data_IF_558819692411
#
_entry.id   IF_558819692411
#
_cell.length_a   1.000
_cell.length_b   1.000
_cell.length_c   1.000
_cell.angle_alpha   90.00
_cell.angle_beta   90.00
_cell.angle_gamma   90.00
#
_symmetry.space_group_name_H-M   'P 1'
#
loop_
_entity.id
_entity.type
_entity.pdbx_description
1 polymer ?
#
# COMPACT_ATOMS: atom_id res chain seq x y z
N UNK A 1 -1.11 14.60 7.50
CA UNK A 1 -1.13 13.15 7.81
C UNK A 1 -0.16 12.12 6.88
N UNK A 2 0.07 11.57 7.79
CA UNK A 2 1.13 10.59 7.43
C UNK A 2 -0.06 8.81 6.68
N UNK A 3 -0.18 8.53 5.49
CA UNK A 3 -1.53 7.92 4.86
C UNK A 3 -1.25 6.35 5.97
N UNK A 4 0.05 5.95 5.99
CA UNK A 4 0.22 4.88 7.16
C UNK A 4 -0.73 4.81 8.52
N UNK A 5 -0.55 5.80 9.09
CA UNK A 5 -1.31 6.47 10.20
C UNK A 5 -2.70 6.45 10.31
N UNK A 6 -3.18 7.01 8.82
CA UNK A 6 -4.63 7.02 8.81
C UNK A 6 -5.47 5.48 8.16
N UNK A 7 -4.85 4.47 7.89
CA UNK A 7 -4.98 3.24 7.96
C UNK A 7 -4.77 2.61 8.77
N UNK A 8 -3.96 3.04 10.00
CA UNK A 8 -3.77 2.41 11.66
C UNK A 8 -5.19 2.90 12.65
N UNK A 9 -4.86 3.94 12.26
CA UNK A 9 -6.26 4.49 13.14
C UNK A 9 -8.07 4.24 12.74
N UNK A 10 -8.22 4.31 11.43
CA UNK A 10 -9.47 3.93 10.58
C UNK A 10 -10.05 2.86 9.98
N UNK A 11 -8.92 2.16 9.67
CA UNK A 11 -8.73 1.00 8.79
C UNK A 11 -9.08 0.95 7.65
N UNK A 12 -8.30 -0.04 6.97
CA UNK A 12 -8.45 -0.52 5.53
C UNK A 12 -10.10 0.15 4.59
N UNK A 13 -10.96 -0.25 5.27
CA UNK A 13 -11.94 -0.33 5.02
C UNK A 13 -12.55 1.26 4.45
N UNK A 14 -12.29 1.86 5.73
CA UNK A 14 -12.64 3.95 5.71
C UNK A 14 -11.71 4.33 5.17
N UNK A 15 -10.71 3.70 4.41
CA UNK A 15 -9.65 4.60 4.03
C UNK A 15 -9.76 4.41 2.46
N UNK A 16 -10.24 3.14 1.76
CA UNK A 16 -11.07 3.17 0.57
C UNK A 16 -12.02 4.06 0.23
N UNK A 17 -12.84 4.25 1.17
CA UNK A 17 -14.19 4.64 1.43
C UNK A 17 -13.57 6.57 1.21
N UNK A 18 -12.71 7.03 1.87
CA UNK A 18 -11.65 8.01 1.51
C UNK A 18 -11.61 8.21 0.08
N UNK A 19 -10.47 7.62 -0.04
CA UNK A 19 -9.96 7.60 -1.26
C UNK A 19 -10.97 7.73 -2.52
N UNK A 20 -11.91 6.89 -2.51
CA UNK A 20 -12.76 7.47 -3.90
C UNK A 20 -13.85 8.23 -3.30
N UNK A 21 -13.88 8.41 -2.04
CA UNK A 21 -14.82 10.36 -1.72
C UNK A 21 -13.74 10.77 -2.71
N UNK A 22 -12.29 11.52 -2.18
CA UNK A 22 -11.47 12.34 -2.79
C UNK A 22 -11.34 12.13 -4.71
N UNK A 23 -11.52 10.89 -5.33
CA UNK A 23 -11.45 10.56 -6.24
C UNK A 23 -12.72 11.35 -7.22
N UNK A 24 -13.46 11.42 -6.36
CA UNK A 24 -15.29 12.03 -7.26
C UNK A 24 -14.88 13.15 -6.62
N UNK A 25 -14.51 13.95 -5.30
CA UNK A 25 -13.84 15.61 -5.45
C UNK A 25 -13.32 16.12 -6.55
N UNK A 26 -12.53 15.00 -7.32
CA UNK A 26 -11.67 15.89 -8.63
C UNK A 26 -10.30 16.56 -8.03
N UNK A 27 -10.07 16.61 -6.69
CA UNK A 27 -9.29 17.38 -6.44
C UNK A 27 -8.33 16.15 -5.36
N UNK A 28 -7.68 15.80 -5.88
CA UNK A 28 -6.82 14.54 -5.03
C UNK A 28 -5.27 15.41 -4.65
N UNK A 29 -5.21 15.41 -3.22
CA UNK A 29 -4.09 15.70 -2.92
C UNK A 29 -2.83 14.69 -2.41
N UNK A 30 -1.81 15.38 -2.71
CA UNK A 30 -0.39 14.22 -3.24
C UNK A 30 -0.39 13.29 -1.65
N UNK A 31 -0.87 13.13 -0.51
CA UNK A 31 -1.15 12.33 0.19
C UNK A 31 -2.31 11.50 0.34
N UNK A 32 -3.47 11.76 -0.40
CA UNK A 32 -4.54 11.15 -1.12
C UNK A 32 -3.58 10.04 -1.67
N UNK A 33 -3.24 10.45 -2.79
CA UNK A 33 -2.40 9.86 -4.07
C UNK A 33 -1.37 8.61 -3.26
N UNK A 34 -1.19 8.80 -2.13
CA UNK A 34 0.11 7.61 -1.68
C UNK A 34 -1.13 7.05 -0.73
N UNK A 35 -2.47 7.04 -0.31
CA UNK A 35 -2.58 6.50 0.56
C UNK A 35 -3.39 5.43 -0.90
N UNK A 36 -3.98 6.00 -1.92
CA UNK A 36 -4.68 5.21 -2.25
C UNK A 36 -3.72 4.34 -3.10
N UNK A 37 -2.21 4.48 -3.72
CA UNK A 37 -1.24 3.68 -3.98
C UNK A 37 -0.77 2.73 -2.87
N UNK A 38 -1.15 3.30 -1.55
CA UNK A 38 -0.71 1.89 -0.26
C UNK A 38 -2.58 1.09 0.16
N UNK A 39 -3.72 1.57 -0.20
CA UNK A 39 -4.28 0.44 -0.35
C UNK A 39 -4.27 -0.33 -1.35
N UNK A 40 -3.79 0.13 -2.80
CA UNK A 40 -4.07 -0.83 -4.05
C UNK A 40 -2.95 -1.72 -3.48
N UNK A 41 -1.70 -1.16 -2.85
CA UNK A 41 -0.38 -2.30 -2.51
C UNK A 41 -0.98 -3.82 -1.79
N UNK A 42 -1.66 -2.92 -0.68
CA UNK A 42 -2.69 -4.04 0.32
C UNK A 42 -3.39 -5.16 -0.21
N UNK A 43 -4.53 -4.30 -1.15
CA UNK A 43 -5.39 -5.60 -1.73
C UNK A 43 -4.19 -6.43 -2.66
N UNK A 44 -3.17 -6.13 -3.56
CA UNK A 44 -2.83 -6.74 -4.64
C UNK A 44 -2.12 -7.60 -3.93
N UNK A 45 -1.20 -7.54 -2.52
CA UNK A 45 -0.78 -8.20 -1.28
C UNK A 45 -1.74 -9.29 -1.15
N UNK A 46 -2.76 -8.86 -0.45
CA UNK A 46 -3.71 -9.86 -0.03
C UNK A 46 -4.45 -11.21 -1.23
N UNK A 47 -4.42 -10.50 -2.38
CA UNK A 47 -5.19 -11.13 -3.64
C UNK A 47 -3.90 -12.47 -3.88
N UNK A 48 -2.75 -11.96 -4.15
CA UNK A 48 -1.47 -12.77 -3.92
C UNK A 48 -1.56 -13.76 -3.09
N UNK A 49 -2.62 -14.07 -1.58
CA UNK A 49 -2.19 -14.97 -0.72
C UNK A 49 -1.55 -14.50 0.23
N UNK A 50 -0.80 -13.27 0.98
CA UNK A 50 -0.72 -12.22 1.79
C UNK A 50 1.27 -11.86 1.23
N UNK A 51 1.66 -11.28 2.46
CA UNK A 51 2.84 -10.69 2.20
C UNK A 51 3.91 -11.70 1.91
N UNK A 52 3.58 -13.18 2.43
CA UNK A 52 4.83 -14.17 2.62
C UNK A 52 4.38 -15.19 1.03
N UNK A 53 3.42 -14.90 0.37
CA UNK A 53 3.42 -15.09 -0.71
C UNK A 53 4.34 -14.35 -1.97
N UNK A 54 3.62 -12.94 -1.53
CA UNK A 54 4.53 -11.61 -2.63
C UNK A 54 6.01 -11.93 -1.99
N UNK A 55 7.02 -12.23 -0.70
CA UNK A 55 8.14 -12.19 -0.76
C UNK A 55 8.39 -13.63 -1.68
N UNK A 56 7.67 -14.47 -1.73
CA UNK A 56 8.09 -16.00 -2.07
C UNK A 56 8.07 -15.67 -3.61
N UNK A 57 7.35 -15.11 -4.40
CA UNK A 57 6.94 -14.89 -5.82
C UNK A 57 8.14 -13.83 -6.01
N UNK A 58 8.48 -12.66 -5.35
CA UNK A 58 9.74 -12.09 -5.29
C UNK A 58 10.79 -12.73 -5.96
N UNK A 59 11.16 -13.51 -5.22
CA UNK A 59 12.52 -14.53 -5.30
C UNK A 59 12.42 -15.69 -6.22
N UNK A 60 11.25 -15.84 -6.68
CA UNK A 60 11.09 -16.58 -7.91
C UNK A 60 10.97 -15.60 -9.60
N UNK A 61 10.29 -15.05 -9.75
CA UNK A 61 9.86 -13.74 -10.57
C UNK A 61 10.82 -13.04 -10.72
N UNK A 62 12.06 -12.65 -10.59
CA UNK A 62 13.16 -12.42 -10.52
C UNK A 62 13.56 -11.63 -11.02
N UNK A 63 12.39 -10.90 -12.54
CA UNK A 63 13.12 -9.63 -13.55
C UNK A 63 11.88 -8.74 -14.28
N UNK A 64 10.67 -8.40 -13.90
CA UNK A 64 9.94 -7.99 -14.05
C UNK A 64 9.02 -6.58 -13.65
N UNK A 65 8.51 -7.01 -12.09
CA UNK A 65 7.89 -6.57 -11.40
C UNK A 65 8.33 -5.90 -10.03
N UNK A 66 9.96 -6.23 -9.89
CA UNK A 66 10.74 -5.73 -9.04
C UNK A 66 10.70 -4.44 -8.28
N UNK A 67 10.60 -3.29 -9.63
CA UNK A 67 10.87 -2.21 -8.45
C UNK A 67 9.39 -2.11 -8.52
N UNK A 68 8.45 -2.36 -9.00
CA UNK A 68 6.87 -1.84 -8.62
C UNK A 68 6.99 -2.74 -6.80
N UNK A 69 7.27 -3.91 -7.16
CA UNK A 69 7.10 -4.11 -6.07
C UNK A 69 7.69 -4.29 -4.53
N UNK A 70 9.10 -3.95 -4.86
CA UNK A 70 9.41 -3.56 -4.16
C UNK A 70 9.29 -1.71 -3.20
N UNK A 71 8.38 -0.83 -4.13
CA UNK A 71 7.84 0.05 -3.61
C UNK A 71 6.85 -0.09 -2.75
N UNK A 72 5.95 -1.49 -3.14
CA UNK A 72 4.90 -1.24 -2.44
C UNK A 72 4.94 -2.44 -0.78
N UNK A 73 6.73 -3.00 -1.00
CA UNK A 73 6.51 -3.73 0.37
C UNK A 73 6.87 -2.92 1.04
N UNK A 74 8.25 -1.62 0.82
CA UNK A 74 8.80 -0.60 1.07
C UNK A 74 7.33 0.65 1.80
N UNK A 75 6.72 0.90 0.92
CA UNK A 75 5.34 1.00 1.93
C UNK A 75 4.76 0.30 2.74
N UNK A 76 5.00 -0.95 2.52
CA UNK A 76 4.26 -1.61 3.50
C UNK A 76 5.29 -1.67 4.98
N UNK A 77 6.41 -1.84 4.40
CA UNK A 77 7.37 -1.76 6.28
C UNK A 77 7.12 -0.67 6.62
N UNK A 78 7.06 0.83 5.99
CA UNK A 78 6.71 1.69 6.26
C UNK A 78 5.11 2.04 7.40
N UNK A 79 4.56 1.71 6.77
CA UNK A 79 2.99 1.31 7.68
C UNK A 79 3.22 0.96 8.91
N UNK A 80 3.98 -0.53 8.65
CA UNK A 80 3.92 -1.09 10.03
C UNK A 80 5.17 -1.19 10.99
N UNK A 81 5.92 -0.08 10.60
CA UNK A 81 7.15 0.09 11.36
C UNK A 81 8.36 -0.89 11.37
N UNK A 82 8.87 -1.10 9.40
CA UNK A 82 9.92 -1.66 9.74
C UNK A 82 10.93 -0.59 10.25
N UNK A 83 11.19 -0.77 11.91
CA UNK A 83 12.31 0.51 12.80
C UNK A 83 13.51 -0.75 12.14
N UNK A 84 14.59 0.36 11.05
CA UNK A 84 15.87 -0.10 11.09
C UNK A 84 16.54 1.39 11.58
N UNK A 85 16.53 1.57 12.95
CA UNK A 85 17.87 1.89 13.31
C UNK A 85 19.14 0.79 12.70
#
# INVERSE_FOLDING_TARGET
MKPEQFIREWGIEYSRKYVALAESEGDILPWEKQLKQLIASLDLINHMGGLSEVKRKFRDNGSCHGERMKALIKDHESIYGGGDE
#
